data_IF_926203227454
#
_entry.id   IF_926203227454
#
_cell.length_a   1.000
_cell.length_b   1.000
_cell.length_c   1.000
_cell.angle_alpha   90.00
_cell.angle_beta   90.00
_cell.angle_gamma   90.00
#
_symmetry.space_group_name_H-M   'P 1'
#
loop_
_entity.id
_entity.type
_entity.pdbx_description
1 polymer ?
#
# COMPACT_ATOMS: atom_id res chain seq x y z
N UNK A 1 9.00 17.89 -4.62
CA UNK A 1 8.34 18.35 -3.37
C UNK A 1 8.74 16.97 -2.52
N UNK A 2 8.82 17.00 -1.26
CA UNK A 2 9.44 15.73 -0.10
C UNK A 2 8.23 14.75 0.04
N UNK A 3 7.99 13.36 -0.21
CA UNK A 3 7.05 12.91 0.18
C UNK A 3 7.33 11.54 1.34
N UNK A 4 6.60 10.95 2.18
CA UNK A 4 6.58 10.17 3.05
C UNK A 4 5.88 8.60 2.37
N UNK A 5 6.59 7.66 2.70
CA UNK A 5 5.98 6.40 2.32
C UNK A 5 6.19 4.97 3.32
N UNK A 6 4.95 4.00 3.46
CA UNK A 6 5.60 3.13 3.68
C UNK A 6 5.11 1.90 2.82
N UNK A 7 5.49 0.91 3.46
CA UNK A 7 5.42 -0.57 2.40
C UNK A 7 4.05 -1.09 3.07
N UNK A 8 2.99 -1.32 2.52
CA UNK A 8 2.13 -2.36 3.33
C UNK A 8 1.98 -3.88 3.12
N UNK A 9 2.54 -4.87 4.03
CA UNK A 9 3.11 -5.95 3.80
C UNK A 9 1.98 -6.74 4.27
N UNK A 10 2.00 -8.35 4.48
CA UNK A 10 1.64 -9.36 4.71
C UNK A 10 2.66 -10.26 5.52
N UNK A 11 2.08 -10.54 6.88
CA UNK A 11 3.45 -10.92 7.60
C UNK A 11 2.39 -12.01 8.24
N UNK A 12 1.94 -13.23 7.58
CA UNK A 12 2.18 -13.88 8.36
C UNK A 12 2.38 -15.15 9.61
N UNK A 13 3.82 -15.20 9.47
CA UNK A 13 4.28 -15.37 11.36
C UNK A 13 5.58 -14.13 11.28
N UNK A 14 4.96 -13.50 12.51
CA UNK A 14 6.86 -12.95 12.62
C UNK A 14 7.93 -13.39 12.84
N UNK A 15 7.51 -14.40 13.68
CA UNK A 15 8.98 -15.09 14.12
C UNK A 15 9.57 -15.95 13.69
N UNK A 16 9.26 -16.43 12.10
CA UNK A 16 9.49 -16.81 10.90
C UNK A 16 10.20 -15.49 10.00
N UNK A 17 10.15 -14.36 10.55
CA UNK A 17 10.84 -13.27 9.48
C UNK A 17 9.69 -13.29 8.17
N UNK A 18 8.33 -13.94 7.94
CA UNK A 18 8.09 -13.77 6.50
C UNK A 18 7.46 -12.80 6.59
N UNK A 19 7.36 -12.16 5.26
CA UNK A 19 6.75 -10.75 4.41
C UNK A 19 6.57 -10.64 3.27
N UNK A 20 5.47 -10.44 2.79
CA UNK A 20 5.05 -9.85 1.43
C UNK A 20 5.01 -8.83 1.28
N UNK A 21 5.64 -7.89 0.17
CA UNK A 21 5.05 -6.45 -0.25
C UNK A 21 3.91 -6.43 -0.89
N UNK A 22 2.51 -5.83 -0.11
CA UNK A 22 1.06 -6.24 -1.11
C UNK A 22 0.72 -4.58 -1.61
N UNK A 23 1.61 -3.42 -1.29
CA UNK A 23 1.05 -2.29 -1.55
C UNK A 23 1.90 -0.78 -0.94
N UNK A 24 1.71 0.25 -0.80
CA UNK A 24 2.19 1.49 -1.01
C UNK A 24 1.22 2.13 -0.27
N UNK A 25 1.41 2.88 0.80
CA UNK A 25 0.84 4.20 1.03
C UNK A 25 2.05 5.41 0.95
N UNK A 26 1.52 6.69 0.56
CA UNK A 26 2.39 7.26 -0.35
C UNK A 26 1.58 8.97 0.57
N UNK A 27 2.73 9.93 1.44
CA UNK A 27 1.98 10.96 1.94
C UNK A 27 3.07 12.35 1.21
N UNK A 28 1.91 13.08 0.67
CA UNK A 28 2.87 14.29 0.18
C UNK A 28 2.06 15.11 0.83
N UNK A 29 2.66 16.17 1.82
CA UNK A 29 1.93 17.09 2.21
C UNK A 29 1.85 18.43 1.63
N UNK A 30 2.50 18.81 0.72
CA UNK A 30 2.75 20.47 -0.11
C UNK A 30 1.90 19.78 -1.45
N UNK A 31 1.46 18.79 -1.75
CA UNK A 31 0.56 18.61 -2.44
C UNK A 31 -1.00 17.59 -2.54
N UNK A 32 -1.28 18.20 -0.88
CA UNK A 32 -2.66 17.13 -0.01
C UNK A 32 -2.59 15.65 -1.02
N UNK A 33 -1.74 15.07 -1.21
CA UNK A 33 -2.02 14.00 -1.15
C UNK A 33 -1.46 12.72 -0.01
N UNK A 34 -2.61 11.89 -0.17
CA UNK A 34 -2.50 10.73 0.79
C UNK A 34 -3.70 9.78 -0.33
N UNK A 35 -2.58 8.67 -0.20
CA UNK A 35 -3.23 7.54 -1.65
C UNK A 35 -2.50 6.12 -1.34
N UNK A 36 -3.26 5.10 -0.84
CA UNK A 36 -2.94 3.98 -0.86
C UNK A 36 -2.71 2.72 -2.24
N UNK A 37 -2.08 2.43 -2.42
CA UNK A 37 -2.36 1.34 -3.94
C UNK A 37 -2.13 -0.28 -3.40
N UNK A 38 -2.60 -1.08 -3.54
CA UNK A 38 -2.30 -1.92 -3.37
C UNK A 38 -2.42 -3.57 -4.46
N UNK A 39 -1.88 -4.32 -4.73
CA UNK A 39 -1.96 -5.38 -5.56
C UNK A 39 -1.85 -6.86 -4.60
N UNK A 40 -2.72 -7.47 -4.49
CA UNK A 40 -2.67 -8.31 -3.79
C UNK A 40 -2.40 -9.66 -5.15
N UNK A 41 -0.84 -10.76 -4.60
CA UNK A 41 -0.71 -11.80 -5.54
C UNK A 41 -1.31 -12.91 -4.72
N UNK A 42 -2.25 -13.43 -4.76
CA UNK A 42 -2.80 -14.96 -4.49
C UNK A 42 -1.86 -16.07 -4.00
N UNK A 43 -1.32 -16.09 -5.26
CA UNK A 43 -0.58 -17.29 -5.01
C UNK A 43 0.64 -17.18 -4.37
N UNK A 44 1.26 -16.14 -3.99
CA UNK A 44 2.38 -15.83 -3.35
C UNK A 44 1.82 -15.30 -2.15
N UNK A 45 1.15 -15.13 -1.42
CA UNK A 45 0.57 -15.36 0.13
C UNK A 45 0.44 -16.90 0.02
N UNK A 46 -0.25 -17.67 -0.74
CA UNK A 46 -0.45 -18.97 -0.41
C UNK A 46 1.02 -20.06 -0.41
N UNK A 47 1.58 -19.60 -1.43
CA UNK A 47 2.78 -19.93 -1.33
C UNK A 47 4.02 -19.55 0.08
N UNK A 48 3.58 -18.62 1.00
CA UNK A 48 3.83 -18.64 2.64
C UNK A 48 3.15 -18.93 3.14
N UNK A 49 1.65 -18.99 2.97
CA UNK A 49 0.66 -19.17 4.05
C UNK A 49 -0.39 -19.88 3.56
N UNK A 50 -0.40 -21.19 3.77
CA UNK A 50 -1.99 -21.81 2.59
C UNK A 50 -2.77 -21.93 3.18
N UNK A 51 -2.68 -21.20 4.71
CA UNK A 51 -4.47 -21.20 4.85
C UNK A 51 -5.00 -20.07 5.56
N UNK A 52 -4.29 -18.89 4.83
CA UNK A 52 -4.73 -17.78 5.13
C UNK A 52 -5.68 -17.24 4.54
N UNK A 53 -6.80 -16.75 5.30
CA UNK A 53 -8.20 -15.76 4.97
C UNK A 53 -7.74 -15.08 3.61
N UNK A 54 -8.03 -15.39 2.24
CA UNK A 54 -7.64 -14.03 1.20
C UNK A 54 -8.38 -13.00 1.30
N UNK A 55 -10.29 -13.42 1.74
CA UNK A 55 -10.91 -12.67 1.79
C UNK A 55 -11.12 -11.71 3.40
N UNK A 56 -10.85 -11.83 3.90
CA UNK A 56 -10.76 -11.36 4.94
C UNK A 56 -9.72 -10.34 4.77
N UNK A 57 -8.26 -10.67 5.01
CA UNK A 57 -7.02 -10.05 4.00
C UNK A 57 -7.39 -8.61 2.74
N UNK A 58 -8.10 -9.14 1.96
CA UNK A 58 -8.53 -7.88 1.18
C UNK A 58 -9.35 -7.22 1.71
N UNK A 59 -10.48 -7.49 2.59
CA UNK A 59 -11.31 -6.32 3.18
C UNK A 59 -10.25 -5.16 4.38
N UNK A 60 -9.54 -5.97 4.64
CA UNK A 60 -8.53 -4.72 5.45
C UNK A 60 -8.05 -4.49 4.73
N UNK A 61 -7.32 -4.32 3.51
CA UNK A 61 -6.47 -3.72 2.22
C UNK A 61 -7.42 -2.89 1.69
N UNK A 62 -8.46 -3.28 1.82
CA UNK A 62 -9.57 -1.99 1.14
C UNK A 62 -9.84 -1.22 2.24
N UNK A 63 -9.81 -1.27 3.45
CA UNK A 63 -9.60 -0.71 4.44
C UNK A 63 -8.97 0.83 4.93
N UNK A 64 -7.54 0.10 4.11
CA UNK A 64 -6.43 1.04 4.06
C UNK A 64 -6.61 1.92 2.59
N UNK A 65 -7.15 1.36 1.52
CA UNK A 65 -7.81 2.20 0.57
C UNK A 65 -8.07 3.37 1.08
N UNK A 66 -9.50 3.03 1.48
CA UNK A 66 -10.69 4.02 2.35
C UNK A 66 -9.98 4.87 3.06
N UNK A 67 -9.35 4.34 4.30
CA UNK A 67 -8.73 5.46 5.08
C UNK A 67 -7.94 6.36 4.05
N UNK A 68 -7.13 5.75 3.15
CA UNK A 68 -5.86 6.76 2.25
C UNK A 68 -6.84 7.84 1.69
N UNK A 69 -8.20 7.30 0.92
CA UNK A 69 -8.89 7.85 0.03
C UNK A 69 -9.74 9.05 0.98
N UNK A 70 -10.04 8.54 2.26
CA UNK A 70 -11.19 9.78 3.07
C UNK A 70 -12.20 9.26 2.87
N UNK A 71 -12.72 8.63 2.28
CA UNK A 71 -13.92 7.43 1.72
C UNK A 71 -14.78 6.85 3.29
N UNK A 72 -16.23 7.01 3.42
CA UNK A 72 -16.58 6.53 4.64
C UNK A 72 -16.34 5.25 5.19
N UNK A 73 -16.57 4.97 4.29
CA UNK A 73 -15.95 3.26 4.08
C UNK A 73 -14.49 3.16 5.25
N UNK A 74 -14.10 3.95 5.20
CA UNK A 74 -12.63 3.83 6.25
C UNK A 74 -13.17 4.07 7.56
N UNK A 75 -14.19 4.52 7.75
CA UNK A 75 -14.88 4.82 9.56
C UNK A 75 -14.50 6.01 9.88
N UNK A 76 -14.17 6.03 11.31
CA UNK A 76 -13.86 7.73 11.44
C UNK A 76 -12.87 7.79 11.61
N UNK A 77 -11.33 7.11 11.52
CA UNK A 77 -10.41 7.66 10.37
C UNK A 77 -10.30 8.53 9.62
N UNK A 78 -10.79 7.99 8.37
CA UNK A 78 -11.33 8.47 7.33
C UNK A 78 -11.46 9.87 7.31
N UNK A 79 -12.53 10.36 8.34
CA UNK A 79 -12.92 11.92 8.52
C UNK A 79 -11.47 12.89 8.65
N UNK A 80 -10.39 12.39 9.35
CA UNK A 80 -9.23 12.81 10.00
C UNK A 80 -8.28 13.60 9.13
N UNK A 81 -8.17 14.84 9.11
CA UNK A 81 -6.74 15.46 8.55
C UNK A 81 -5.65 14.21 7.59
N UNK A 82 -5.02 14.62 6.57
CA UNK A 82 -4.59 13.54 5.72
C UNK A 82 -3.34 13.37 6.41
N UNK A 83 -2.49 14.08 7.08
CA UNK A 83 -1.80 13.64 7.70
C UNK A 83 -1.92 12.58 9.11
N UNK A 84 -2.80 12.73 9.87
CA UNK A 84 -3.52 11.87 11.15
C UNK A 84 -3.85 10.92 10.35
N UNK A 85 -4.60 10.81 9.05
CA UNK A 85 -4.78 9.14 8.61
C UNK A 85 -3.48 8.57 7.85
N UNK A 86 -2.04 9.03 7.61
CA UNK A 86 -1.38 9.10 7.01
C UNK A 86 -0.02 8.41 9.01
N UNK A 87 -0.20 8.96 9.59
CA UNK A 87 0.02 8.45 10.79
C UNK A 87 -0.73 7.20 11.27
N UNK A 88 -2.38 7.14 11.16
CA UNK A 88 -2.91 5.88 11.52
C UNK A 88 -2.52 4.84 10.34
N UNK A 89 -2.28 5.01 9.92
CA UNK A 89 -2.13 3.80 8.40
C UNK A 89 -0.51 3.38 9.10
N UNK A 90 0.06 4.33 8.98
CA UNK A 90 1.48 3.93 8.97
C UNK A 90 1.84 3.03 10.22
N UNK A 91 1.08 3.33 11.64
CA UNK A 91 1.09 2.92 12.89
C UNK A 91 2.26 1.03 13.18
N UNK A 92 2.47 1.13 13.84
CA UNK A 92 2.68 -0.35 13.89
C UNK A 92 1.43 -1.31 14.76
N UNK A 93 1.48 -2.22 14.35
CA UNK A 93 0.26 -3.82 14.53
C UNK A 93 1.14 -4.59 14.83
N UNK A 94 0.34 -5.70 15.85
CA UNK A 94 0.82 -6.73 16.04
C UNK A 94 -0.64 -7.70 15.12
N UNK A 95 -0.69 -7.36 13.96
CA UNK A 95 -1.58 -8.15 12.69
C UNK A 95 -1.16 -8.56 11.43
N UNK A 96 -1.49 -9.44 10.67
CA UNK A 96 -0.84 -10.31 9.69
C UNK A 96 -1.20 -9.32 8.72
N UNK A 97 -1.79 -8.26 8.41
CA UNK A 97 -1.50 -6.93 7.40
C UNK A 97 -0.84 -5.83 8.40
N UNK A 98 0.52 -5.57 8.16
CA UNK A 98 1.33 -4.53 8.71
C UNK A 98 2.33 -3.25 7.66
N UNK A 99 2.67 -2.20 8.52
CA UNK A 99 3.37 -1.33 7.51
C UNK A 99 4.82 -1.30 8.04
N UNK A 100 5.81 -1.17 6.63
CA UNK A 100 7.05 -1.02 6.85
C UNK A 100 7.87 0.35 7.59
N UNK A 101 8.28 0.66 8.50
CA UNK A 101 9.06 1.89 8.77
C UNK A 101 8.48 2.85 7.84
N UNK A 102 8.27 4.22 7.93
CA UNK A 102 8.26 5.30 7.36
C UNK A 102 9.79 5.45 6.35
N UNK A 103 9.58 5.84 5.11
CA UNK A 103 10.68 6.49 4.41
C UNK A 103 10.41 7.66 3.54
N UNK A 104 11.02 8.42 2.92
CA UNK A 104 11.26 9.68 2.44
C UNK A 104 12.06 9.73 0.92
N UNK A 105 10.95 10.13 -0.09
CA UNK A 105 11.46 10.02 -1.32
C UNK A 105 11.22 11.72 -1.62
N UNK A 106 11.53 12.20 -2.78
CA UNK A 106 11.81 13.01 -3.60
C UNK A 106 10.62 12.80 -4.83
N UNK A 107 9.98 13.91 -5.13
CA UNK A 107 9.50 13.81 -6.50
C UNK A 107 8.27 15.10 -7.05
N UNK A 108 8.50 15.40 -8.11
CA UNK A 108 7.30 16.21 -8.41
C UNK A 108 6.26 16.10 -8.58
N UNK A 109 5.56 14.79 -8.48
CA UNK A 109 4.39 14.06 -8.84
C UNK A 109 3.89 13.12 -7.70
N UNK A 110 3.13 13.07 -6.81
CA UNK A 110 3.26 11.91 -6.08
C UNK A 110 2.61 10.36 -6.80
N UNK A 111 1.87 10.80 -7.04
CA UNK A 111 0.87 9.89 -8.03
C UNK A 111 1.82 8.95 -8.64
N UNK A 112 2.61 9.42 -9.73
CA UNK A 112 3.42 9.09 -10.42
C UNK A 112 4.83 8.20 -9.49
N UNK A 113 4.97 8.37 -8.73
CA UNK A 113 6.32 8.60 -7.65
C UNK A 113 5.16 7.17 -6.84
N UNK A 114 4.19 7.10 -6.28
CA UNK A 114 3.22 6.04 -6.31
C UNK A 114 3.68 4.43 -7.07
N UNK A 115 3.18 5.02 -8.31
CA UNK A 115 3.12 4.02 -9.13
C UNK A 115 4.71 3.22 -9.09
N UNK A 116 5.65 4.10 -9.28
CA UNK A 116 6.89 3.54 -9.71
C UNK A 116 7.28 2.57 -8.15
N UNK A 117 6.63 3.51 -7.18
CA UNK A 117 7.46 2.36 -5.79
C UNK A 117 6.29 1.17 -6.39
N UNK A 118 5.05 1.09 -6.51
CA UNK A 118 4.38 0.02 -6.47
C UNK A 118 5.21 -1.36 -7.89
N UNK A 119 6.07 -0.41 -8.91
CA UNK A 119 6.35 -1.36 -10.09
C UNK A 119 7.86 -1.75 -9.27
N UNK A 120 8.71 -1.28 -8.48
CA UNK A 120 9.97 -1.35 -7.67
C UNK A 120 9.79 -2.18 -6.63
N UNK A 121 8.47 -2.10 -5.77
CA UNK A 121 8.77 -3.22 -4.37
C UNK A 121 7.98 -3.66 -3.82
N UNK A 122 6.55 -3.93 -5.03
CA UNK A 122 5.55 -4.90 -4.80
C UNK A 122 5.12 -5.85 -6.02
N UNK A 123 5.44 -5.65 -7.38
CA UNK A 123 5.03 -5.94 -8.75
C UNK A 123 6.12 -6.71 -9.01
N UNK A 124 5.98 -8.07 -9.92
CA UNK A 124 6.80 -8.38 -10.10
C UNK A 124 7.69 -8.63 -11.07
N UNK A 125 8.85 -8.60 -11.63
CA UNK A 125 9.57 -8.21 -13.02
C UNK A 125 8.56 -8.52 -14.39
N UNK A 126 7.96 -9.90 -14.71
CA UNK A 126 7.26 -10.30 -15.24
C UNK A 126 5.58 -9.05 -15.48
N UNK A 127 5.23 -8.59 -14.61
CA UNK A 127 3.91 -7.62 -14.49
C UNK A 127 4.66 -6.36 -14.65
N UNK A 128 5.54 -5.93 -14.52
CA UNK A 128 6.10 -5.21 -14.45
C UNK A 128 6.37 -4.50 -16.44
N UNK A 129 7.38 -5.62 -16.68
CA UNK A 129 6.78 -5.91 -18.35
C UNK A 129 5.42 -5.50 -18.85
N UNK A 130 4.83 -5.90 -18.53
CA UNK A 130 3.13 -5.94 -18.94
C UNK A 130 2.60 -4.86 -18.98
N UNK A 131 2.76 -4.15 -17.63
CA UNK A 131 2.35 -2.95 -17.44
C UNK A 131 2.90 -1.31 -18.06
N UNK A 132 4.01 -1.86 -18.80
CA UNK A 132 4.81 -1.21 -19.71
C UNK A 132 4.29 -0.76 -20.95
N UNK A 133 3.94 -2.13 -21.42
CA UNK A 133 3.14 -2.42 -22.51
C UNK A 133 1.74 -2.21 -22.96
N UNK A 134 0.89 -1.83 -22.00
CA UNK A 134 -0.64 -0.94 -21.89
C UNK A 134 -0.05 0.45 -22.31
N UNK A 135 -0.85 0.62 -23.52
CA UNK A 135 -0.46 2.29 -23.83
C UNK A 135 -2.29 3.33 -22.85
N UNK A 136 -1.19 4.32 -22.54
CA UNK A 136 -2.07 4.75 -21.40
C UNK A 136 -3.18 5.39 -22.14
N UNK A 137 -4.47 4.93 -21.52
CA UNK A 137 -6.02 5.68 -22.01
C UNK A 137 -6.18 6.98 -21.91
N UNK A 138 -5.76 7.49 -23.04
CA UNK A 138 -6.06 8.88 -22.76
C UNK A 138 -7.32 9.20 -23.51
N UNK A 139 -8.34 9.97 -22.85
CA UNK A 139 -9.44 10.29 -23.27
C UNK A 139 -10.08 11.63 -22.13
#
# INVERSE_FOLDING_TARGET
>A
MWYSYALIRIVPRVERGELLNVGVVLFAREQDFLEAAVELDVNRVYALAPGLDIDVVRRHLQMFQSIADGSSEGGPVAGLPASERFHWLVAPRSTVIQTSPVHVGRSPNPSRALDELMQELVRLPAQRAAAASSPGGGA
#
